data_IF_765671263247
#
_entry.id   IF_765671263247
#
_cell.length_a   1.000
_cell.length_b   1.000
_cell.length_c   1.000
_cell.angle_alpha   90.00
_cell.angle_beta   90.00
_cell.angle_gamma   90.00
#
_symmetry.space_group_name_H-M   'P 1'
#
loop_
_entity.id
_entity.type
_entity.pdbx_description
1 polymer ?
#
# COMPACT_ATOMS: atom_id res chain seq x y z
N UNK A 1 -33.63 10.75 -7.41
CA UNK A 1 -32.77 11.38 -7.04
C UNK A 1 -31.51 9.81 -7.25
N UNK A 2 -30.11 10.56 -8.01
CA UNK A 2 -29.41 9.36 -8.32
C UNK A 2 -28.79 8.78 -7.09
N UNK A 3 -29.22 7.19 -6.96
CA UNK A 3 -28.64 6.58 -5.57
C UNK A 3 -26.77 6.06 -6.42
N UNK A 4 -26.19 5.66 -5.14
CA UNK A 4 -24.94 5.24 -5.19
C UNK A 4 -24.94 3.78 -6.17
N UNK A 5 -26.08 2.85 -6.58
CA UNK A 5 -26.27 1.88 -7.38
C UNK A 5 -26.50 2.79 -8.93
N UNK A 6 -27.13 3.17 -9.27
CA UNK A 6 -27.42 4.00 -9.91
C UNK A 6 -25.71 4.38 -11.02
N UNK A 7 -24.75 5.49 -9.78
CA UNK A 7 -23.81 6.00 -10.55
C UNK A 7 -22.62 4.68 -10.65
N UNK A 8 -22.84 3.91 -10.06
CA UNK A 8 -21.85 2.64 -9.63
C UNK A 8 -22.39 1.62 -11.37
N UNK A 9 -23.64 1.99 -11.80
CA UNK A 9 -23.43 1.31 -13.43
C UNK A 9 -23.57 2.44 -14.41
N UNK A 10 -23.35 3.26 -14.19
CA UNK A 10 -23.27 4.40 -15.10
C UNK A 10 -21.10 4.62 -15.43
N UNK A 11 -20.96 4.20 -14.50
CA UNK A 11 -19.55 4.09 -14.00
C UNK A 11 -18.54 2.70 -14.82
N UNK A 12 -19.12 1.90 -14.90
CA UNK A 12 -18.60 0.53 -15.29
C UNK A 12 -18.04 0.49 -16.61
N UNK A 13 -19.02 0.93 -17.70
CA UNK A 13 -18.68 0.77 -19.47
C UNK A 13 -17.30 2.20 -19.32
N UNK A 14 -17.22 3.93 -18.56
CA UNK A 14 -16.31 4.28 -18.59
C UNK A 14 -14.90 3.73 -17.84
N UNK A 15 -14.70 3.19 -17.31
CA UNK A 15 -13.63 2.58 -16.17
C UNK A 15 -12.96 1.62 -17.02
N UNK A 16 -13.20 1.15 -18.36
CA UNK A 16 -13.32 0.26 -19.42
C UNK A 16 -12.47 1.38 -20.23
N UNK A 17 -13.68 2.42 -20.63
CA UNK A 17 -12.43 3.36 -21.52
C UNK A 17 -11.28 4.37 -20.92
N UNK A 18 -11.15 4.85 -19.13
CA UNK A 18 -10.25 5.05 -18.95
C UNK A 18 -8.96 4.20 -19.01
N UNK A 19 -9.53 2.80 -19.26
CA UNK A 19 -8.09 2.11 -18.87
C UNK A 19 -7.53 1.94 -20.64
N UNK A 20 -8.33 2.07 -20.93
CA UNK A 20 -7.49 2.10 -22.42
C UNK A 20 -6.89 3.68 -22.45
N UNK A 21 -7.70 4.32 -21.73
CA UNK A 21 -6.77 5.70 -22.35
C UNK A 21 -5.52 5.91 -21.76
N UNK A 22 -5.69 5.51 -20.74
CA UNK A 22 -4.12 4.96 -19.46
C UNK A 22 -3.06 3.77 -20.27
N UNK A 23 -3.58 3.17 -21.09
CA UNK A 23 -2.82 2.05 -22.15
C UNK A 23 -1.93 2.79 -22.64
N UNK A 24 -1.89 4.16 -23.72
CA UNK A 24 -1.75 4.93 -24.68
C UNK A 24 0.30 4.91 -24.52
N UNK A 25 0.34 4.66 -25.60
CA UNK A 25 2.08 4.68 -25.71
C UNK A 25 2.87 6.05 -25.24
N UNK A 26 1.92 7.36 -25.27
CA UNK A 26 2.35 8.57 -25.69
C UNK A 26 1.73 9.64 -23.92
N UNK A 27 1.83 8.60 -22.74
CA UNK A 27 1.46 9.33 -21.76
C UNK A 27 2.57 9.95 -21.08
N UNK A 28 1.98 11.20 -20.68
CA UNK A 28 3.06 12.41 -19.51
C UNK A 28 3.35 11.10 -18.61
N UNK A 29 4.43 11.73 -18.49
CA UNK A 29 5.36 10.97 -17.19
C UNK A 29 4.99 11.31 -15.41
N UNK A 30 4.47 12.89 -15.97
CA UNK A 30 3.97 13.20 -14.80
C UNK A 30 2.57 14.25 -15.00
N UNK A 31 2.00 14.29 -13.83
CA UNK A 31 0.52 15.31 -14.19
C UNK A 31 0.27 16.32 -12.78
N UNK A 32 -0.30 17.68 -13.62
CA UNK A 32 -0.40 18.37 -12.62
C UNK A 32 -1.28 18.25 -11.55
N UNK A 33 -1.21 18.95 -10.19
CA UNK A 33 -1.75 18.17 -9.14
C UNK A 33 -2.12 19.28 -7.84
N UNK A 34 -2.86 19.21 -7.25
CA UNK A 34 -3.14 19.67 -6.13
C UNK A 34 -1.91 20.38 -4.70
N UNK A 35 -0.57 19.15 -5.35
CA UNK A 35 0.43 19.07 -4.92
C UNK A 35 1.51 19.71 -5.55
N UNK A 36 1.33 20.25 -7.20
CA UNK A 36 2.26 20.09 -7.73
C UNK A 36 2.64 19.38 -8.49
N UNK A 37 3.57 19.09 -9.54
CA UNK A 37 3.94 18.61 -10.60
C UNK A 37 4.09 16.94 -10.04
N UNK A 38 3.35 15.95 -10.00
CA UNK A 38 3.70 14.50 -9.62
C UNK A 38 3.90 13.50 -10.50
N UNK A 39 4.86 12.27 -10.49
CA UNK A 39 4.95 11.42 -11.32
C UNK A 39 3.25 10.88 -11.71
N UNK A 40 2.79 9.92 -12.70
CA UNK A 40 1.65 10.01 -13.13
C UNK A 40 1.52 8.61 -12.46
N UNK A 41 2.24 7.60 -12.05
CA UNK A 41 1.82 6.44 -11.58
C UNK A 41 2.02 6.61 -10.18
N UNK A 42 2.48 7.71 -9.31
CA UNK A 42 2.39 7.76 -8.29
C UNK A 42 0.64 8.22 -7.67
N UNK A 43 0.41 9.36 -8.91
CA UNK A 43 -0.93 9.78 -8.65
C UNK A 43 -1.91 8.58 -9.19
N UNK A 44 -2.17 7.68 -9.79
CA UNK A 44 -2.54 6.63 -10.00
C UNK A 44 -2.79 5.51 -9.66
N UNK A 45 -1.73 5.27 -8.33
CA UNK A 45 -1.49 4.52 -7.35
C UNK A 45 -2.27 5.14 -6.40
N UNK A 46 -2.05 6.52 -6.05
CA UNK A 46 -2.85 7.32 -4.88
C UNK A 46 -4.36 6.84 -4.93
N UNK A 47 -4.72 7.18 -6.72
CA UNK A 47 -6.25 7.16 -6.61
C UNK A 47 -7.08 5.44 -6.61
N UNK A 48 -6.11 4.96 -7.14
CA UNK A 48 -6.45 3.64 -6.64
C UNK A 48 -6.62 2.71 -4.77
N UNK A 49 -5.26 3.64 -4.13
CA UNK A 49 -5.62 2.97 -3.01
C UNK A 49 -6.95 3.76 -2.46
N UNK A 50 -7.06 5.39 -2.43
CA UNK A 50 -8.15 5.84 -2.24
C UNK A 50 -9.52 5.18 -2.10
N UNK A 51 -9.62 4.56 -3.51
CA UNK A 51 -10.99 4.16 -4.60
C UNK A 51 -11.06 2.51 -3.41
N UNK A 52 -9.83 1.86 -3.05
CA UNK A 52 -9.86 0.63 -2.58
C UNK A 52 -10.27 0.40 -0.99
N UNK A 53 -9.59 1.83 -0.16
CA UNK A 53 -10.15 2.12 1.07
C UNK A 53 -11.44 2.68 1.19
N UNK A 54 -11.92 3.29 0.37
CA UNK A 54 -13.56 3.31 0.23
C UNK A 54 -13.93 2.25 0.26
N UNK A 55 -13.85 1.38 -0.72
CA UNK A 55 -14.90 0.76 -0.90
C UNK A 55 -14.88 -0.29 0.38
N UNK A 56 -13.60 -0.94 1.24
CA UNK A 56 -13.67 -1.11 2.42
C UNK A 56 -14.02 -0.42 3.10
N UNK A 57 -14.41 0.78 3.47
CA UNK A 57 -15.39 1.19 4.61
C UNK A 57 -16.50 1.30 4.47
N UNK A 58 -16.96 1.07 3.04
CA UNK A 58 -18.70 1.34 2.56
C UNK A 58 -19.11 -0.03 2.77
N UNK A 59 -18.45 -0.72 2.12
CA UNK A 59 -18.91 -2.51 1.79
C UNK A 59 -18.00 -3.61 2.40
N UNK A 60 -17.32 -3.15 3.53
CA UNK A 60 -16.08 -4.13 4.43
C UNK A 60 -15.37 -5.01 3.77
N UNK A 61 -15.31 -5.15 2.40
CA UNK A 61 -14.22 -5.30 1.89
C UNK A 61 -14.09 -4.88 0.15
N UNK A 62 -12.47 -5.13 0.06
CA UNK A 62 -12.09 -4.51 -1.31
C UNK A 62 -12.35 -6.32 -2.29
N UNK A 63 -12.26 -6.11 -3.53
CA UNK A 63 -12.55 -7.37 -4.37
C UNK A 63 -10.98 -7.80 -4.55
N UNK A 64 -10.74 -9.31 -4.67
CA UNK A 64 -9.50 -9.64 -4.79
C UNK A 64 -8.47 -8.91 -5.64
N UNK A 65 -8.65 -8.53 -7.02
CA UNK A 65 -7.63 -7.90 -7.31
C UNK A 65 -7.38 -6.14 -7.22
N UNK A 66 -8.29 -5.56 -6.94
CA UNK A 66 -8.14 -4.40 -6.89
C UNK A 66 -7.25 -4.35 -5.26
N UNK A 67 -7.20 -4.98 -4.21
CA UNK A 67 -7.08 -5.64 -2.94
C UNK A 67 -5.29 -5.78 -3.22
N UNK A 68 -5.04 -6.54 -4.78
CA UNK A 68 -3.37 -7.22 -5.02
C UNK A 68 -2.86 -6.09 -4.84
N UNK A 69 -3.61 -5.23 -5.92
CA UNK A 69 -2.84 -4.05 -6.43
C UNK A 69 -2.22 -2.92 -5.78
N UNK A 70 -3.16 -2.50 -4.90
CA UNK A 70 -3.33 -1.96 -3.52
C UNK A 70 -2.54 -2.36 -2.61
N UNK A 71 -1.99 -3.34 -2.19
CA UNK A 71 -1.05 -3.91 -1.22
C UNK A 71 0.46 -3.52 -1.82
N UNK A 72 0.32 -4.31 -3.68
CA UNK A 72 1.70 -3.71 -4.55
C UNK A 72 1.86 -2.80 -4.53
N UNK A 73 1.11 -1.52 -4.42
CA UNK A 73 1.21 -0.34 -4.93
C UNK A 73 1.99 -0.16 -2.98
N UNK A 74 1.35 -0.13 -1.72
CA UNK A 74 1.61 0.69 -0.92
C UNK A 74 3.16 -0.36 -0.76
N UNK A 75 3.15 -1.46 -0.77
CA UNK A 75 4.58 -2.12 -0.26
C UNK A 75 5.54 -1.53 -1.20
N UNK A 76 5.62 -1.15 -2.72
CA UNK A 76 6.47 -0.12 -3.41
C UNK A 76 6.29 1.00 -2.91
N UNK A 77 5.38 1.78 -2.62
CA UNK A 77 5.95 2.76 -1.99
C UNK A 77 6.88 2.86 -0.47
N UNK A 78 6.56 2.41 0.05
CA UNK A 78 7.25 1.42 1.33
C UNK A 78 9.00 1.18 1.14
N UNK A 79 8.99 0.28 0.01
CA UNK A 79 10.44 0.19 -0.03
C UNK A 79 11.19 1.63 -0.96
N UNK A 80 10.77 2.40 -2.08
CA UNK A 80 11.24 3.57 -2.19
C UNK A 80 11.43 4.50 -1.22
N UNK A 81 10.84 4.29 -0.18
CA UNK A 81 10.35 5.87 0.86
C UNK A 81 11.71 5.61 1.84
N UNK A 82 11.81 3.97 1.87
CA UNK A 82 12.37 3.70 3.28
C UNK A 82 13.33 2.56 2.79
N UNK A 83 14.23 2.96 1.87
CA UNK A 83 15.45 2.08 0.84
C UNK A 83 16.19 1.25 2.11
N UNK A 84 16.65 0.03 1.82
CA UNK A 84 17.62 -0.86 2.76
C UNK A 84 16.87 -2.30 1.95
N UNK A 85 18.15 -2.84 3.14
CA UNK A 85 17.99 -3.99 3.31
C UNK A 85 17.53 -4.95 4.61
N UNK A 86 17.83 -3.89 5.55
CA UNK A 86 17.41 -4.05 7.38
C UNK A 86 16.05 -4.53 7.56
N UNK A 87 14.97 -4.63 6.95
CA UNK A 87 13.74 -5.03 7.12
C UNK A 87 13.25 -5.92 6.00
N UNK A 88 12.72 -7.18 5.96
CA UNK A 88 11.82 -7.89 5.02
C UNK A 88 10.45 -7.65 5.41
N UNK A 89 10.06 -6.95 4.80
CA UNK A 89 8.45 -6.64 4.96
C UNK A 89 7.65 -8.32 4.11
N UNK A 90 6.76 -8.66 4.50
CA UNK A 90 5.87 -9.67 3.65
C UNK A 90 4.30 -9.70 3.89
N UNK A 91 3.75 -9.73 2.84
CA UNK A 91 2.36 -9.42 2.69
C UNK A 91 1.66 -10.68 1.57
N UNK A 92 1.95 -11.99 1.92
CA UNK A 92 2.01 -13.14 1.49
C UNK A 92 -0.07 -12.74 0.96
N UNK A 93 -0.32 -13.36 -0.22
CA UNK A 93 0.85 -13.80 -1.46
C UNK A 93 0.98 -12.82 -2.49
N UNK A 94 0.32 -11.18 -1.87
CA UNK A 94 0.91 -10.57 -3.04
C UNK A 94 2.30 -9.62 -2.99
N UNK A 95 2.90 -9.29 -1.75
CA UNK A 95 3.63 -8.32 -1.93
C UNK A 95 5.02 -9.33 -0.83
N UNK A 96 6.37 -8.95 -0.87
CA UNK A 96 7.21 -9.06 -0.16
C UNK A 96 8.67 -7.69 -0.44
N UNK A 97 8.76 -7.01 0.41
CA UNK A 97 9.73 -5.66 -0.03
C UNK A 97 10.33 -5.67 1.25
N UNK A 98 11.42 -4.93 0.87
CA UNK A 98 12.77 -4.85 1.98
C UNK A 98 13.12 -3.53 2.08
N UNK A 99 12.86 -2.85 3.24
CA UNK A 99 12.82 -1.84 3.90
C UNK A 99 14.17 -1.31 4.69
N UNK A 100 14.51 -0.12 4.47
CA UNK A 100 15.12 0.45 6.23
C UNK A 100 14.69 0.57 6.74
N UNK A 101 15.39 0.18 8.02
CA UNK A 101 15.46 0.81 9.81
C UNK A 101 15.30 2.31 10.07
N UNK A 102 16.85 2.31 9.51
CA UNK A 102 17.51 3.55 9.97
C UNK A 102 18.32 3.89 7.88
N UNK A 103 18.93 5.52 8.64
CA UNK A 103 19.38 5.73 7.10
C UNK A 103 20.80 4.79 7.06
N UNK A 104 21.27 4.36 8.36
CA UNK A 104 22.06 3.59 8.24
C UNK A 104 22.31 2.67 9.15
N UNK A 105 21.54 1.31 8.68
CA UNK A 105 20.95 0.54 9.81
C UNK A 105 22.29 -0.74 8.92
N UNK A 106 22.98 -1.46 9.86
CA UNK A 106 23.93 -2.45 9.71
C UNK A 106 23.58 -3.40 8.88
N UNK A 107 24.30 -3.75 7.27
CA UNK A 107 23.36 -5.14 6.59
C UNK A 107 23.75 -6.28 7.75
N UNK A 108 22.41 -7.42 8.01
CA UNK A 108 23.25 -8.14 9.08
C UNK A 108 24.53 -9.35 8.43
N UNK A 109 25.17 -8.80 9.80
CA UNK A 109 26.16 -9.78 9.55
C UNK A 109 26.11 -11.34 9.84
N UNK A 110 26.09 -12.17 9.66
CA UNK A 110 26.36 -13.41 9.44
C UNK A 110 25.91 -14.19 10.66
N UNK A 111 25.23 -14.77 10.92
CA UNK A 111 24.67 -15.08 12.30
C UNK A 111 23.52 -14.84 13.02
N UNK A 112 22.84 -13.17 12.83
CA UNK A 112 22.15 -12.40 13.23
C UNK A 112 20.66 -13.16 12.17
N UNK A 113 19.70 -13.86 13.00
CA UNK A 113 18.12 -13.75 12.15
C UNK A 113 17.91 -12.58 11.52
N UNK A 114 17.36 -12.50 10.00
CA UNK A 114 16.90 -11.53 9.32
C UNK A 114 15.42 -11.17 10.28
N UNK A 115 15.45 -9.25 10.11
CA UNK A 115 14.58 -8.82 10.60
C UNK A 115 13.32 -9.02 9.74
N UNK A 116 12.50 -9.57 9.92
CA UNK A 116 10.89 -10.51 9.26
C UNK A 116 9.91 -9.28 10.13
N UNK A 117 9.00 -8.70 9.15
CA UNK A 117 7.57 -8.41 9.23
C UNK A 117 6.39 -9.47 8.43
N UNK A 118 5.32 -10.11 8.89
CA UNK A 118 4.29 -11.01 8.50
C UNK A 118 3.22 -10.54 9.14
N UNK A 119 2.63 -9.96 7.90
CA UNK A 119 0.91 -9.94 8.02
C UNK A 119 0.20 -10.16 7.08
N UNK A 120 -1.26 -10.25 7.03
CA UNK A 120 -2.14 -10.56 5.52
C UNK A 120 -2.60 -9.17 5.22
N UNK A 121 -3.27 -9.34 4.00
CA UNK A 121 -3.20 -7.89 2.87
C UNK A 121 -4.33 -7.20 3.93
N UNK A 122 -4.98 -7.40 4.62
CA UNK A 122 -6.09 -6.69 4.76
C UNK A 122 -5.39 -5.66 6.22
N UNK A 123 -5.14 -6.66 6.58
CA UNK A 123 -3.94 -5.79 8.15
C UNK A 123 -3.14 -5.09 7.47
N UNK A 124 -2.30 -5.66 6.78
CA UNK A 124 -1.40 -4.45 5.87
C UNK A 124 -2.01 -3.33 5.54
N UNK A 125 -2.93 -3.32 4.58
CA UNK A 125 -3.86 -2.38 4.18
C UNK A 125 -4.55 -1.36 4.88
N UNK A 126 -5.05 -1.96 6.49
CA UNK A 126 -5.18 -1.26 7.21
C UNK A 126 -4.33 -0.20 8.13
N UNK A 127 -3.22 -0.94 8.04
CA UNK A 127 -2.12 -0.11 9.09
C UNK A 127 -1.38 0.57 8.26
N UNK A 128 -1.22 0.22 6.64
CA UNK A 128 -0.65 1.73 5.71
C UNK A 128 -1.22 2.51 5.50
N UNK A 129 -2.63 2.91 5.78
CA UNK A 129 -3.87 3.54 5.28
C UNK A 129 -3.98 4.16 6.80
N UNK A 130 -3.66 3.84 7.84
CA UNK A 130 -3.99 4.15 8.99
C UNK A 130 -5.32 3.74 9.92
N UNK A 131 -6.05 3.03 9.13
CA UNK A 131 -7.14 2.15 10.00
C UNK A 131 -7.15 1.52 11.05
N UNK A 132 -5.91 1.04 10.79
CA UNK A 132 -5.15 0.12 12.31
C UNK A 132 -3.75 0.24 12.62
N UNK A 133 -3.89 0.24 13.87
CA UNK A 133 -1.83 0.92 14.83
C UNK A 133 -1.80 -0.15 14.65
N UNK A 134 -0.46 -0.29 14.40
CA UNK A 134 0.61 -1.14 14.52
C UNK A 134 0.42 -2.36 16.08
N UNK A 135 0.71 -1.28 17.28
CA UNK A 135 0.01 -2.37 18.50
C UNK A 135 -1.27 -3.12 18.52
N UNK A 136 -2.34 -2.66 17.93
CA UNK A 136 -3.35 -3.43 17.99
C UNK A 136 -3.16 -4.91 16.87
N UNK A 137 -2.61 -4.38 15.68
CA UNK A 137 -2.56 -5.71 15.21
C UNK A 137 -1.52 -6.78 15.54
N UNK A 138 -0.31 -6.68 16.22
CA UNK A 138 0.65 -7.51 17.07
C UNK A 138 -0.90 -7.70 17.96
N UNK A 139 -0.95 -6.79 18.44
CA UNK A 139 -1.73 -7.68 20.17
C UNK A 139 -3.03 -8.67 19.42
N UNK A 140 -3.80 -8.29 18.10
CA UNK A 140 -4.23 -9.57 17.40
C UNK A 140 -4.12 -10.71 17.02
N UNK A 141 -2.43 -10.57 16.77
CA UNK A 141 -1.79 -11.60 16.02
C UNK A 141 -1.68 -11.76 14.90
N UNK A 142 -2.88 -10.32 13.86
CA UNK A 142 -2.62 -10.55 12.30
C UNK A 142 -1.52 -10.05 11.75
N UNK A 143 -0.54 -9.46 12.94
CA UNK A 143 0.80 -8.87 12.45
C UNK A 143 1.98 -9.40 13.04
N UNK A 144 2.43 -10.31 12.97
CA UNK A 144 3.80 -10.86 13.43
C UNK A 144 5.12 -10.40 13.02
N UNK A 145 6.08 -10.35 13.65
CA UNK A 145 7.49 -9.79 13.53
C UNK A 145 9.17 -10.45 14.56
N UNK A 146 9.91 -10.65 13.56
CA UNK A 146 10.59 -11.51 14.80
C UNK A 146 12.68 -10.72 14.19
N UNK A 147 13.21 -10.69 14.95
CA UNK A 147 14.79 -9.80 14.90
C UNK A 147 14.49 -8.35 15.41
N UNK A 148 15.17 -8.16 15.53
CA UNK A 148 15.67 -7.33 16.75
C UNK A 148 15.41 -5.45 16.22
N UNK A 149 15.20 -5.57 15.25
CA UNK A 149 15.17 -4.42 14.59
C UNK A 149 13.69 -4.21 13.56
N UNK A 150 12.85 -5.63 13.44
CA UNK A 150 11.55 -5.41 12.74
C UNK A 150 10.70 -4.51 13.33
N UNK A 151 10.62 -4.41 14.47
CA UNK A 151 9.91 -3.40 14.92
C UNK A 151 9.95 -1.99 14.88
N UNK A 152 11.05 -1.59 14.16
CA UNK A 152 11.31 -0.46 14.02
C UNK A 152 10.36 0.05 12.14
N UNK A 153 9.87 -0.96 11.53
CA UNK A 153 9.22 -1.22 10.42
C UNK A 153 7.95 0.17 10.95
N UNK A 154 7.02 -0.09 12.01
CA UNK A 154 6.18 0.53 12.95
C UNK A 154 6.29 2.44 12.39
N UNK A 155 7.38 2.85 12.17
CA UNK A 155 7.90 4.16 11.81
C UNK A 155 7.40 4.13 10.16
N UNK A 156 7.60 3.52 9.39
CA UNK A 156 7.49 3.74 7.89
C UNK A 156 5.72 3.66 7.80
N UNK A 157 5.02 3.36 8.28
CA UNK A 157 3.69 3.36 8.88
C UNK A 157 3.28 4.57 8.89
N UNK A 158 1.70 5.14 8.85
CA UNK A 158 1.18 4.61 7.76
C UNK A 158 1.81 5.56 6.37
N UNK A 159 1.60 4.66 5.42
CA UNK A 159 1.79 5.29 3.96
C UNK A 159 1.67 6.44 3.52
N UNK A 160 0.40 6.31 3.88
CA UNK A 160 -0.66 7.30 3.18
C UNK A 160 -2.11 7.11 4.46
N UNK A 161 -2.45 8.77 4.56
CA UNK A 161 -3.94 8.54 5.23
C UNK A 161 -4.70 9.69 4.10
N UNK A 162 -6.07 8.41 4.09
CA UNK A 162 -7.31 9.17 3.43
C UNK A 162 -8.06 10.35 3.85
N UNK A 163 -7.83 10.20 5.02
CA UNK A 163 -8.48 11.00 6.01
C UNK A 163 -7.72 11.54 7.30
#
# INVERSE_FOLDING_TARGET
MEDANTLARQLAPQVSDLSAALSRPDLANTVASRFGSVRLIDYLRASLILAVDLAIETVGVAQPPALTEAVRSLAGVLAERYPGRSIELRVPPYAAVQIGARAEAPVHTRGTPPNVVETDPDTFLALATARQSWTRAVAAGSLVYSGTHAADAARALPVFRPH
#
